data_IF_152071251428
#
_entry.id   IF_152071251428
#
_cell.length_a   1.000
_cell.length_b   1.000
_cell.length_c   1.000
_cell.angle_alpha   90.00
_cell.angle_beta   90.00
_cell.angle_gamma   90.00
#
_symmetry.space_group_name_H-M   'P 1'
#
loop_
_entity.id
_entity.type
_entity.pdbx_description
1 polymer ?
#
# COMPACT_ATOMS: atom_id res chain seq x y z
N UNK A 1 41.47 3.75 2.78
CA UNK A 1 41.93 3.43 4.27
C UNK A 1 40.95 3.13 4.69
N UNK A 2 40.72 1.90 5.47
CA UNK A 2 39.66 1.43 6.23
C UNK A 2 38.31 0.46 5.37
N UNK A 3 38.44 -0.58 4.89
CA UNK A 3 36.60 -1.22 4.55
C UNK A 3 36.85 -2.22 6.23
N UNK A 4 35.80 -1.52 6.81
CA UNK A 4 35.12 -2.24 7.75
C UNK A 4 34.28 -3.74 7.88
N UNK A 5 35.08 -4.70 7.24
CA UNK A 5 34.45 -6.15 7.26
C UNK A 5 33.80 -6.31 8.95
N UNK A 6 32.60 -6.77 9.44
CA UNK A 6 31.87 -6.97 10.51
C UNK A 6 31.38 -8.54 9.63
N UNK A 7 31.92 -9.87 10.49
CA UNK A 7 31.46 -11.09 10.29
C UNK A 7 30.37 -11.67 10.56
N UNK A 8 30.33 -13.02 9.84
CA UNK A 8 29.14 -14.22 10.19
C UNK A 8 29.13 -14.29 11.39
N UNK A 9 28.16 -14.81 12.10
CA UNK A 9 27.31 -15.96 13.01
C UNK A 9 25.98 -16.42 12.71
N UNK A 10 25.64 -17.08 11.52
CA UNK A 10 25.81 -18.39 12.60
C UNK A 10 25.12 -19.34 13.64
N UNK A 11 24.24 -19.61 13.68
CA UNK A 11 23.35 -20.18 14.66
C UNK A 11 22.24 -20.66 14.41
N UNK A 12 22.15 -22.06 14.25
CA UNK A 12 21.70 -22.71 13.96
C UNK A 12 19.72 -22.73 14.45
N UNK A 13 18.44 -23.93 13.94
CA UNK A 13 18.71 -25.39 13.15
C UNK A 13 17.19 -25.13 13.79
N UNK A 14 16.93 -26.36 12.24
CA UNK A 14 15.63 -27.06 12.50
C UNK A 14 13.72 -26.76 13.00
N UNK A 15 12.79 -26.88 12.84
CA UNK A 15 12.71 -28.55 12.08
C UNK A 15 11.24 -27.77 11.02
N UNK A 16 11.44 -28.91 10.28
CA UNK A 16 9.60 -28.97 9.30
C UNK A 16 8.62 -30.32 10.23
N UNK A 17 7.79 -29.62 9.46
CA UNK A 17 6.13 -30.67 9.90
C UNK A 17 5.45 -29.59 8.96
N UNK A 18 4.21 -30.24 8.31
CA UNK A 18 3.69 -31.68 7.89
C UNK A 18 2.87 -31.30 6.65
N UNK A 19 3.40 -32.47 5.82
CA UNK A 19 2.39 -32.97 4.74
C UNK A 19 1.11 -33.08 4.87
N UNK A 20 0.20 -32.86 3.88
CA UNK A 20 -1.15 -33.95 3.62
C UNK A 20 -2.33 -33.87 4.41
N UNK A 21 -3.46 -33.62 3.48
CA UNK A 21 -5.19 -33.75 4.23
C UNK A 21 -5.55 -33.78 3.17
N UNK A 22 -5.18 -34.55 2.22
CA UNK A 22 -6.61 -35.50 1.16
C UNK A 22 -7.46 -36.27 1.89
N UNK A 23 -9.17 -35.66 1.07
CA UNK A 23 -9.91 -36.45 0.69
C UNK A 23 -10.96 -37.11 1.93
N UNK A 24 -12.42 -36.33 2.11
CA UNK A 24 -13.55 -37.32 1.88
C UNK A 24 -14.44 -37.02 1.00
N UNK A 25 -14.83 -37.63 -0.16
CA UNK A 25 -16.12 -36.72 -1.49
C UNK A 25 -16.73 -37.76 -0.50
N UNK A 26 -18.08 -37.67 -0.60
CA UNK A 26 -19.19 -37.88 -1.08
C UNK A 26 -20.90 -37.70 -1.63
N UNK A 27 -21.25 -37.43 -2.37
CA UNK A 27 -22.38 -37.53 -3.07
C UNK A 27 -23.48 -37.32 -2.52
N UNK A 28 -24.54 -36.52 -3.36
CA UNK A 28 -26.00 -37.40 -3.82
C UNK A 28 -26.47 -35.57 -4.82
N UNK A 29 -26.37 -35.42 -6.07
CA UNK A 29 -27.05 -34.61 -7.20
C UNK A 29 -27.87 -34.98 -7.03
N UNK A 30 -29.09 -33.58 -7.37
CA UNK A 30 -30.04 -33.50 -8.56
C UNK A 30 -29.96 -32.59 -9.69
N UNK A 31 -29.84 -33.06 -10.70
CA UNK A 31 -30.05 -32.65 -12.19
C UNK A 31 -31.38 -31.49 -11.93
N UNK A 32 -31.18 -30.56 -12.12
CA UNK A 32 -32.32 -29.38 -12.66
C UNK A 32 -31.29 -28.48 -13.93
N UNK A 33 -31.08 -28.77 -15.04
CA UNK A 33 -30.80 -27.37 -15.82
C UNK A 33 -32.32 -26.57 -16.13
N UNK A 34 -31.61 -25.29 -15.78
CA UNK A 34 -32.04 -24.19 -16.27
C UNK A 34 -30.86 -23.11 -16.62
N UNK A 35 -30.68 -23.30 -18.19
CA UNK A 35 -30.29 -22.05 -19.05
C UNK A 35 -31.36 -20.73 -19.01
N UNK A 36 -30.31 -20.02 -17.84
CA UNK A 36 -30.59 -18.80 -17.91
C UNK A 36 -29.48 -17.84 -18.13
N UNK A 37 -29.05 -16.08 -18.90
CA UNK A 37 -28.12 -16.07 -19.45
C UNK A 37 -27.22 -14.97 -18.09
N UNK A 38 -25.71 -14.98 -18.40
CA UNK A 38 -25.10 -13.84 -18.08
C UNK A 38 -25.55 -12.72 -17.04
N UNK A 39 -25.32 -13.11 -15.75
CA UNK A 39 -24.46 -11.36 -15.58
C UNK A 39 -23.26 -12.15 -14.80
N UNK A 40 -22.38 -10.92 -15.39
CA UNK A 40 -21.18 -11.00 -15.14
C UNK A 40 -22.06 -9.89 -13.73
N UNK A 41 -21.61 -10.27 -12.57
CA UNK A 41 -21.32 -9.25 -11.76
C UNK A 41 -19.89 -8.47 -11.88
N UNK A 42 -19.66 -7.94 -12.68
CA UNK A 42 -18.93 -7.01 -12.55
C UNK A 42 -18.38 -6.58 -11.11
N UNK A 43 -17.03 -6.92 -10.49
CA UNK A 43 -17.10 -5.81 -9.43
C UNK A 43 -17.73 -4.52 -9.68
N UNK A 44 -18.76 -4.04 -8.54
CA UNK A 44 -19.59 -2.86 -9.03
C UNK A 44 -18.14 -2.22 -8.10
N UNK A 45 -17.82 -1.01 -9.33
CA UNK A 45 -17.43 -0.12 -8.88
C UNK A 45 -17.46 0.37 -7.35
N UNK A 46 -16.61 0.15 -6.16
CA UNK A 46 -16.83 0.56 -5.20
C UNK A 46 -16.71 2.18 -5.46
N UNK A 47 -17.92 2.64 -5.49
CA UNK A 47 -18.66 3.73 -5.45
C UNK A 47 -18.59 4.16 -4.38
N UNK A 48 -17.27 4.75 -3.23
CA UNK A 48 -17.36 4.95 -2.16
C UNK A 48 -17.42 6.63 -2.37
N UNK A 49 -18.58 7.30 -2.04
CA UNK A 49 -19.55 8.35 -2.43
C UNK A 49 -18.07 9.59 -2.19
N UNK A 50 -18.18 10.60 -3.32
CA UNK A 50 -17.40 11.42 -3.54
C UNK A 50 -18.69 12.79 -3.02
N UNK A 51 -18.21 13.20 -1.78
CA UNK A 51 -18.22 14.61 -1.10
C UNK A 51 -17.44 14.81 -0.20
N UNK A 52 -16.23 15.17 -0.51
CA UNK A 52 -15.15 15.85 0.10
C UNK A 52 -14.08 14.90 0.97
N UNK A 53 -13.59 14.32 -0.17
CA UNK A 53 -12.52 13.12 0.30
C UNK A 53 -10.98 12.86 -0.21
N UNK A 54 -10.44 12.03 -0.67
CA UNK A 54 -9.39 11.96 -2.01
C UNK A 54 -9.83 12.23 -2.83
N UNK A 55 -9.22 13.03 -3.77
CA UNK A 55 -9.56 13.54 -5.00
C UNK A 55 -8.44 13.67 -5.97
N UNK A 56 -8.13 13.08 -7.13
CA UNK A 56 -7.24 13.42 -8.29
C UNK A 56 -6.68 14.49 -8.08
N UNK A 57 -7.39 15.68 -7.76
CA UNK A 57 -6.24 16.74 -7.54
C UNK A 57 -5.51 17.02 -6.50
N UNK A 58 -6.45 16.48 -5.14
CA UNK A 58 -5.45 16.52 -3.87
C UNK A 58 -4.23 15.23 -3.94
N UNK A 59 -4.11 14.18 -4.64
CA UNK A 59 -3.67 13.45 -5.16
C UNK A 59 -2.24 14.06 -5.91
N UNK A 60 -2.68 15.02 -6.95
CA UNK A 60 -1.79 15.12 -8.05
C UNK A 60 -0.71 16.69 -7.23
N UNK A 61 -1.61 17.65 -6.09
CA UNK A 61 -0.50 18.48 -5.55
C UNK A 61 -0.23 17.82 -4.59
N UNK A 62 -0.57 16.85 -3.81
CA UNK A 62 0.40 15.79 -2.94
C UNK A 62 1.44 15.34 -3.62
N UNK A 63 1.30 14.63 -4.65
CA UNK A 63 2.41 14.18 -4.82
C UNK A 63 3.51 14.45 -5.90
N UNK A 64 2.82 15.85 -6.11
CA UNK A 64 3.58 17.31 -7.04
C UNK A 64 4.92 17.91 -5.85
N UNK A 65 4.15 18.45 -4.68
CA UNK A 65 5.11 18.75 -3.52
C UNK A 65 5.56 17.36 -2.84
N UNK A 66 5.54 16.18 -2.45
CA UNK A 66 6.03 15.50 -2.27
C UNK A 66 7.29 15.29 -3.02
N UNK A 67 7.48 14.82 -4.19
CA UNK A 67 8.69 15.04 -5.31
C UNK A 67 8.80 15.69 -5.56
N UNK A 68 8.57 16.87 -5.59
CA UNK A 68 9.49 18.31 -5.17
C UNK A 68 10.49 18.52 -3.76
N UNK A 69 9.79 17.82 -2.93
CA UNK A 69 10.50 18.10 -1.47
C UNK A 69 11.54 16.97 -1.59
N UNK A 70 11.38 15.19 -2.16
CA UNK A 70 12.16 14.87 -2.29
C UNK A 70 13.49 14.76 -3.11
N UNK A 71 12.97 15.47 -4.41
CA UNK A 71 13.87 16.03 -5.89
C UNK A 71 14.96 17.13 -5.05
N UNK A 72 14.81 17.93 -4.07
CA UNK A 72 15.42 18.97 -3.56
C UNK A 72 16.36 18.34 -2.03
N UNK A 73 16.09 17.70 -1.71
CA UNK A 73 16.62 16.03 -0.79
C UNK A 73 17.90 15.67 -1.79
N UNK A 74 17.35 15.60 -2.83
CA UNK A 74 18.57 14.58 -4.02
C UNK A 74 18.09 13.35 -4.03
N UNK A 75 16.79 12.81 -3.78
CA UNK A 75 16.22 11.65 -4.72
C UNK A 75 16.07 11.87 -5.77
N UNK A 76 16.79 10.94 -7.02
CA UNK A 76 15.89 11.04 -8.45
C UNK A 76 14.97 11.06 -7.97
N UNK A 77 14.01 11.24 -9.78
CA UNK A 77 12.41 11.95 -9.67
C UNK A 77 12.16 10.97 -10.31
N UNK A 78 12.36 10.23 -10.92
CA UNK A 78 11.35 8.38 -11.20
C UNK A 78 11.11 7.87 -9.57
N UNK A 79 12.03 8.16 -8.43
CA UNK A 79 12.15 7.51 -7.26
C UNK A 79 10.99 8.27 -6.61
N UNK A 80 11.16 9.32 -6.72
CA UNK A 80 10.41 10.27 -5.92
C UNK A 80 9.04 10.20 -6.58
N UNK A 81 8.91 9.84 -7.34
CA UNK A 81 7.48 9.76 -7.99
C UNK A 81 6.76 8.34 -7.86
N UNK A 82 7.91 7.50 -7.51
CA UNK A 82 7.01 6.34 -7.27
C UNK A 82 6.95 6.05 -5.83
N UNK A 83 7.78 7.10 -5.07
CA UNK A 83 7.61 6.52 -3.78
C UNK A 83 6.59 7.67 -3.23
N UNK A 84 6.36 9.01 -3.56
CA UNK A 84 5.33 9.82 -3.27
C UNK A 84 4.02 9.39 -3.77
N UNK A 85 3.69 8.42 -4.87
CA UNK A 85 2.56 8.00 -5.49
C UNK A 85 2.35 7.00 -4.48
N UNK A 86 3.32 5.86 -3.99
CA UNK A 86 3.18 4.99 -3.03
C UNK A 86 2.26 5.44 -1.77
N UNK A 87 3.23 6.61 -1.24
CA UNK A 87 2.52 7.02 0.28
C UNK A 87 1.22 7.28 0.20
N UNK A 88 1.10 8.06 -1.00
CA UNK A 88 -0.32 8.50 -1.30
C UNK A 88 -1.35 7.45 -1.38
N UNK A 89 -1.27 6.80 -2.03
CA UNK A 89 -2.03 5.20 -1.96
C UNK A 89 -2.57 4.54 -0.59
N UNK A 90 -1.03 4.45 0.08
CA UNK A 90 -1.37 4.54 1.04
C UNK A 90 -2.23 4.79 2.55
N UNK A 91 -2.06 6.54 2.04
CA UNK A 91 -3.02 7.16 2.61
C UNK A 91 -4.51 6.95 2.83
N UNK A 92 -4.72 6.78 1.33
CA UNK A 92 -5.65 6.77 0.93
C UNK A 92 -6.42 5.88 1.50
N UNK A 93 -5.47 4.96 1.76
CA UNK A 93 -6.19 3.57 2.16
C UNK A 93 -6.45 3.25 3.67
N UNK A 94 -5.78 3.57 3.94
CA UNK A 94 -5.81 3.35 5.60
C UNK A 94 -5.53 4.78 6.46
N UNK A 95 -5.90 6.36 6.00
CA UNK A 95 -6.24 7.06 7.07
C UNK A 95 -7.27 8.48 6.31
N UNK A 96 -8.55 8.05 7.58
CA UNK A 96 -9.21 8.99 7.21
C UNK A 96 -8.90 10.54 7.13
N UNK A 97 -9.70 11.03 5.42
CA UNK A 97 -9.14 12.34 4.91
C UNK A 97 -8.83 13.46 5.80
N UNK A 98 -10.10 13.28 7.09
CA UNK A 98 -9.55 14.24 7.62
C UNK A 98 -8.16 14.51 7.97
N UNK A 99 -7.89 13.85 8.89
CA UNK A 99 -6.99 12.64 9.78
C UNK A 99 -5.79 13.55 8.86
N UNK A 100 -5.80 13.75 7.27
CA UNK A 100 -4.83 14.16 6.15
C UNK A 100 -4.87 15.62 5.88
N UNK A 101 -5.98 16.08 5.74
CA UNK A 101 -6.21 16.97 5.53
C UNK A 101 -5.01 18.40 6.73
N UNK A 102 -5.51 17.82 8.23
CA UNK A 102 -4.65 18.00 9.17
C UNK A 102 -2.79 17.62 9.22
N UNK A 103 -3.03 16.80 8.74
CA UNK A 103 -1.36 16.42 8.88
C UNK A 103 -0.84 17.30 7.78
N UNK A 104 -1.46 17.08 6.76
CA UNK A 104 -0.96 17.86 5.73
C UNK A 104 -0.61 19.54 5.78
N UNK A 105 -1.88 20.14 6.05
CA UNK A 105 -1.97 21.61 6.90
C UNK A 105 -0.61 21.59 7.64
N UNK A 106 -0.53 20.92 8.42
CA UNK A 106 0.57 21.07 9.87
C UNK A 106 2.25 20.77 9.04
N UNK A 107 2.63 19.69 7.52
CA UNK A 107 3.43 19.46 6.81
C UNK A 107 3.93 21.02 6.27
N UNK A 108 2.72 21.36 5.46
CA UNK A 108 2.74 22.65 5.06
C UNK A 108 3.47 24.03 5.78
N UNK A 109 3.45 23.99 7.18
CA UNK A 109 3.75 24.53 8.28
C UNK A 109 5.44 24.29 8.49
N UNK A 110 5.88 23.35 8.01
CA UNK A 110 7.10 22.69 8.67
C UNK A 110 7.03 22.17 9.83
N UNK A 111 5.89 21.49 9.67
CA UNK A 111 5.48 20.62 11.21
C UNK A 111 5.96 18.93 11.07
N UNK A 112 6.17 18.36 11.99
CA UNK A 112 6.26 17.21 11.30
C UNK A 112 4.94 16.23 11.15
N UNK A 113 5.27 15.43 10.31
CA UNK A 113 3.85 14.45 9.87
C UNK A 113 3.90 13.37 11.33
N UNK A 114 2.29 12.75 11.65
CA UNK A 114 2.44 11.69 12.64
C UNK A 114 3.30 10.42 12.26
N UNK A 115 3.65 9.96 13.87
CA UNK A 115 4.45 9.02 13.49
C UNK A 115 3.57 7.39 13.35
N UNK A 116 2.43 7.76 13.19
CA UNK A 116 1.56 6.09 12.72
C UNK A 116 1.70 6.40 11.15
N UNK A 117 2.28 7.64 10.36
CA UNK A 117 2.39 7.08 8.57
C UNK A 117 3.75 6.63 8.26
N UNK A 118 4.60 6.56 9.75
CA UNK A 118 5.83 6.11 9.75
C UNK A 118 6.18 4.71 8.62
N UNK A 119 5.52 3.96 8.85
CA UNK A 119 4.96 2.65 8.49
C UNK A 119 4.43 2.97 7.11
N UNK A 120 3.87 3.45 6.19
CA UNK A 120 3.21 3.82 4.92
C UNK A 120 4.61 4.36 4.35
N UNK A 121 5.11 5.26 4.69
CA UNK A 121 6.52 5.66 4.50
C UNK A 121 7.41 4.88 4.28
N UNK A 122 8.26 4.60 5.20
CA UNK A 122 9.17 3.06 5.39
C UNK A 122 8.67 2.10 4.23
N UNK A 123 7.34 1.32 4.16
CA UNK A 123 6.65 0.78 3.42
C UNK A 123 7.05 0.91 1.89
N UNK A 124 7.30 2.41 1.24
CA UNK A 124 6.67 2.78 0.22
C UNK A 124 8.28 2.98 -0.29
N UNK A 125 9.30 3.66 1.00
CA UNK A 125 10.56 3.78 0.36
C UNK A 125 11.35 2.61 0.76
N UNK A 126 11.22 1.25 0.83
CA UNK A 126 11.18 -0.23 0.38
C UNK A 126 11.04 -0.59 -0.62
N UNK A 127 9.67 -0.41 -1.07
CA UNK A 127 8.94 -1.21 -1.87
C UNK A 127 7.63 0.33 -2.88
N UNK A 128 8.00 0.41 -3.30
CA UNK A 128 6.82 1.72 -3.73
C UNK A 128 5.98 1.10 -4.71
N UNK A 129 5.64 -0.47 -4.60
CA UNK A 129 4.24 -1.05 -5.33
C UNK A 129 3.89 -1.83 -4.08
N UNK A 130 4.34 -1.65 -2.53
CA UNK A 130 3.43 -1.73 -1.55
C UNK A 130 2.24 -2.20 -1.38
N UNK A 131 1.68 -0.40 -1.71
CA UNK A 131 0.18 -0.22 -1.67
C UNK A 131 -0.15 0.52 -3.12
#
# INVERSE_FOLDING_TARGET
>A
MARFRLPLALGTAAAALVLAGCSASVSTGTDASSAAPATSAAPAPATSAATGGYTAEIEDTFTSNCVKSATDAGTPQADATAICGCIYRGLEAEVPFEDFVAADAAAAKGEALPESWGTIVTGCQSDPTSF
#
